data_IF_040937414153
#
_entry.id   IF_040937414153
#
_cell.length_a   1.000
_cell.length_b   1.000
_cell.length_c   1.000
_cell.angle_alpha   90.00
_cell.angle_beta   90.00
_cell.angle_gamma   90.00
#
_symmetry.space_group_name_H-M   'P 1'
#
loop_
_entity.id
_entity.type
_entity.pdbx_description
1 polymer ?
#
# COMPACT_ATOMS: atom_id res chain seq x y z
N UNK A 1 -3.86 -3.54 -2.80
CA UNK A 1 -4.05 -4.84 -2.73
C UNK A 1 -4.43 -5.87 -4.14
N UNK A 2 -3.71 -6.68 -4.52
CA UNK A 2 -3.87 -7.68 -5.95
C UNK A 2 -3.99 -8.88 -6.14
N UNK A 3 -5.45 -8.99 -6.89
CA UNK A 3 -5.35 -10.65 -6.67
C UNK A 3 -5.87 -11.02 -8.19
N UNK A 4 -5.67 -13.03 -8.88
CA UNK A 4 -6.20 -12.90 -10.17
C UNK A 4 -7.50 -12.47 -10.63
N UNK A 5 -7.72 -12.51 -11.63
CA UNK A 5 -8.84 -11.53 -12.57
C UNK A 5 -10.16 -11.93 -11.86
N UNK A 6 -10.32 -12.91 -11.58
CA UNK A 6 -11.80 -13.83 -10.92
C UNK A 6 -11.68 -13.53 -9.12
N UNK A 7 -10.68 -12.95 -8.20
CA UNK A 7 -10.90 -13.16 -7.04
C UNK A 7 -11.73 -12.03 -6.46
N UNK A 8 -12.44 -12.68 -5.14
CA UNK A 8 -13.52 -11.07 -4.47
C UNK A 8 -12.97 -11.29 -2.80
N UNK A 9 -13.27 -10.15 -2.82
CA UNK A 9 -12.19 -9.82 -0.99
C UNK A 9 -12.67 -10.78 -0.07
N UNK A 10 -14.25 -11.04 -0.36
CA UNK A 10 -14.97 -11.85 0.61
C UNK A 10 -13.94 -13.40 0.52
N UNK A 11 -14.12 -13.63 -0.84
CA UNK A 11 -13.47 -15.35 -0.68
C UNK A 11 -11.78 -15.23 -0.28
N UNK A 12 -10.95 -13.99 -0.69
CA UNK A 12 -9.81 -13.97 0.34
C UNK A 12 -9.71 -13.80 1.66
N UNK A 13 -10.94 -13.06 2.30
CA UNK A 13 -11.07 -12.89 3.84
C UNK A 13 -11.25 -14.54 4.46
N UNK A 14 -12.13 -15.42 3.42
CA UNK A 14 -12.37 -16.63 4.19
C UNK A 14 -11.69 -17.35 4.15
N UNK A 15 -10.52 -17.56 2.96
CA UNK A 15 -9.42 -17.96 2.89
C UNK A 15 -8.38 -18.29 3.87
N UNK A 16 -8.16 -16.75 4.59
CA UNK A 16 -7.47 -15.96 5.59
C UNK A 16 -8.14 -16.87 6.52
N UNK A 17 -9.32 -17.17 7.24
CA UNK A 17 -9.90 -17.69 8.38
C UNK A 17 -9.48 -18.99 8.51
N UNK A 18 -9.81 -19.51 7.63
CA UNK A 18 -9.80 -20.95 7.09
C UNK A 18 -8.43 -21.67 7.25
N UNK A 19 -7.37 -21.42 6.20
CA UNK A 19 -6.24 -21.76 5.88
C UNK A 19 -5.09 -20.86 5.98
N UNK A 20 -5.12 -19.50 5.76
CA UNK A 20 -4.36 -18.49 5.53
C UNK A 20 -4.05 -17.98 4.35
N UNK A 21 -4.01 -16.86 4.17
CA UNK A 21 -3.37 -16.03 3.16
C UNK A 21 -2.57 -15.93 2.40
N UNK A 22 -1.81 -16.69 1.33
CA UNK A 22 -0.40 -16.23 0.86
C UNK A 22 -0.48 -14.94 0.29
N UNK A 23 0.52 -13.80 1.22
CA UNK A 23 0.81 -13.02 0.06
C UNK A 23 2.29 -12.60 -0.10
N UNK A 24 2.96 -12.68 -1.43
CA UNK A 24 4.18 -11.99 -2.23
C UNK A 24 4.48 -10.76 -1.30
N UNK A 25 6.03 -11.11 -0.77
CA UNK A 25 6.47 -10.03 0.37
C UNK A 25 8.03 -10.30 0.31
N UNK A 26 8.61 -8.56 0.56
CA UNK A 26 9.98 -9.01 0.48
C UNK A 26 10.61 -9.62 2.08
N UNK A 27 10.08 -8.97 3.14
CA UNK A 27 9.73 -9.86 4.34
C UNK A 27 8.81 -9.79 5.23
N UNK A 28 8.67 -10.10 6.24
CA UNK A 28 7.75 -10.31 7.12
C UNK A 28 7.27 -9.11 7.66
N UNK A 29 8.22 -8.07 7.97
CA UNK A 29 7.54 -6.45 8.40
C UNK A 29 8.04 -5.46 7.85
N UNK A 30 7.48 -5.61 6.46
CA UNK A 30 7.26 -4.89 5.08
C UNK A 30 6.19 -4.31 5.47
N UNK A 31 6.05 -3.13 5.26
CA UNK A 31 4.58 -2.08 5.36
C UNK A 31 3.65 -2.84 4.30
N UNK A 32 3.63 -3.58 3.42
CA UNK A 32 2.55 -4.49 2.58
C UNK A 32 2.39 -5.20 3.49
N UNK A 33 3.40 -6.02 4.02
CA UNK A 33 2.73 -6.98 5.05
C UNK A 33 1.88 -6.73 6.15
N UNK A 34 2.53 -5.70 7.13
CA UNK A 34 2.13 -4.95 8.36
C UNK A 34 0.30 -4.10 8.36
N UNK A 35 0.66 -3.97 6.53
CA UNK A 35 -1.08 -3.51 6.39
C UNK A 35 -2.19 -4.40 6.27
N UNK A 36 -1.36 -5.62 5.28
CA UNK A 36 -2.65 -6.36 5.17
C UNK A 36 -2.61 -7.50 6.00
N UNK A 37 -1.51 -7.60 6.82
CA UNK A 37 -1.21 -8.51 8.13
C UNK A 37 -2.19 -8.38 9.61
N UNK A 38 -2.44 -6.95 9.90
CA UNK A 38 -3.28 -6.44 10.85
C UNK A 38 -4.47 -6.32 10.18
N UNK A 39 -5.38 -5.98 9.08
CA UNK A 39 -6.38 -6.28 8.36
C UNK A 39 -6.79 -7.36 8.70
N UNK A 40 -6.19 -8.77 8.20
CA UNK A 40 -6.77 -9.44 8.14
C UNK A 40 -6.52 -10.00 9.97
N UNK A 41 -5.86 -9.80 10.15
CA UNK A 41 -5.52 -10.04 11.93
C UNK A 41 -7.22 -9.67 12.55
N UNK A 42 -7.46 -8.64 12.27
CA UNK A 42 -8.56 -7.90 12.77
C UNK A 42 -9.81 -8.66 11.96
N UNK A 43 -9.45 -9.70 11.21
CA UNK A 43 -10.44 -10.25 10.44
C UNK A 43 -10.73 -11.72 11.02
N UNK A 44 -10.00 -11.99 11.98
CA UNK A 44 -9.58 -13.33 12.60
C UNK A 44 -9.01 -14.21 12.05
N UNK A 45 -8.39 -14.06 10.73
CA UNK A 45 -7.45 -14.20 9.77
C UNK A 45 -6.00 -14.35 10.19
N UNK A 46 -5.48 -15.68 9.15
CA UNK A 46 -3.62 -15.23 9.40
C UNK A 46 -3.10 -14.67 7.62
N UNK A 47 -2.44 -14.42 7.63
CA UNK A 47 -0.96 -14.28 6.40
C UNK A 47 -0.10 -15.11 6.60
N UNK A 48 0.25 -15.24 5.22
CA UNK A 48 1.65 -16.22 5.18
C UNK A 48 2.28 -15.72 4.27
N UNK A 49 3.83 -14.59 4.40
CA UNK A 49 4.66 -14.58 3.48
C UNK A 49 5.57 -14.98 2.90
N UNK A 50 5.07 -14.78 1.42
CA UNK A 50 6.25 -16.22 0.88
C UNK A 50 7.18 -15.18 0.19
N UNK A 51 8.47 -15.04 0.29
CA UNK A 51 9.35 -14.10 0.02
C UNK A 51 9.78 -14.30 -1.65
N UNK A 52 9.81 -13.10 -1.66
CA UNK A 52 10.47 -13.07 -3.56
C UNK A 52 11.42 -11.91 -3.50
N UNK A 53 12.36 -11.71 -4.58
CA UNK A 53 13.19 -10.79 -4.42
C UNK A 53 13.01 -9.99 -5.37
N UNK A 54 12.36 -8.68 -5.11
CA UNK A 54 11.89 -7.30 -5.83
C UNK A 54 10.49 -7.60 -6.33
N UNK A 55 9.68 -6.73 -6.81
CA UNK A 55 8.46 -6.34 -7.07
C UNK A 55 7.69 -7.37 -8.32
N UNK A 56 8.63 -7.49 -9.24
CA UNK A 56 8.52 -8.00 -10.20
C UNK A 56 8.48 -9.60 -10.10
N UNK A 57 9.51 -10.50 -9.11
CA UNK A 57 9.08 -11.74 -8.69
C UNK A 57 7.56 -11.75 -8.17
N UNK A 58 7.64 -10.53 -7.12
CA UNK A 58 6.25 -10.78 -6.16
C UNK A 58 5.35 -11.06 -7.00
N UNK A 59 5.22 -10.31 -8.30
CA UNK A 59 3.60 -10.10 -9.17
C UNK A 59 3.94 -11.45 -9.94
N UNK A 60 4.71 -12.18 -10.45
CA UNK A 60 4.76 -13.31 -11.08
C UNK A 60 4.70 -14.26 -10.27
N UNK A 61 4.79 -14.37 -8.47
CA UNK A 61 4.39 -15.29 -7.55
C UNK A 61 2.64 -15.31 -7.92
N UNK A 62 2.00 -14.16 -7.67
CA UNK A 62 0.44 -14.25 -8.07
C UNK A 62 0.03 -14.93 -9.52
N UNK A 63 0.34 -14.26 -10.47
CA UNK A 63 -0.18 -14.63 -11.72
C UNK A 63 0.40 -16.33 -12.10
N UNK A 64 1.60 -16.09 -11.38
CA UNK A 64 1.98 -18.20 -11.83
C UNK A 64 0.78 -18.79 -10.14
N UNK A 65 0.44 -18.52 -9.76
CA UNK A 65 -1.07 -19.08 -8.05
C UNK A 65 0.17 -19.49 -7.42
N UNK A 66 0.91 -19.58 -6.92
CA UNK A 66 2.45 -19.54 -5.87
C UNK A 66 1.60 -18.96 -4.83
N UNK A 67 1.26 -17.69 -4.89
CA UNK A 67 0.45 -16.43 -3.76
C UNK A 67 -1.02 -16.28 -4.38
N UNK A 68 -1.49 -15.47 -3.26
CA UNK A 68 -3.02 -15.40 -3.40
C UNK A 68 -3.23 -13.83 -3.79
N UNK A 69 -2.21 -13.06 -2.66
CA UNK A 69 -2.22 -11.67 -2.75
C UNK A 69 -0.80 -10.93 -3.53
N UNK A 70 -0.92 -9.92 -4.17
CA UNK A 70 0.17 -8.75 -4.01
C UNK A 70 0.05 -7.61 -3.59
N UNK A 71 0.68 -7.20 -2.74
CA UNK A 71 0.00 -5.76 -1.62
C UNK A 71 1.07 -4.83 -2.58
N UNK A 72 1.18 -3.89 -3.33
CA UNK A 72 2.26 -3.04 -3.87
C UNK A 72 1.60 -1.55 -4.00
N UNK A 73 2.02 -0.44 -4.49
CA UNK A 73 2.12 0.79 -5.05
C UNK A 73 1.10 0.96 -6.19
N UNK A 74 0.02 1.80 -6.48
CA UNK A 74 -0.92 1.35 -7.73
C UNK A 74 -0.01 1.67 -9.32
N UNK A 75 1.36 2.35 -8.98
CA UNK A 75 2.25 2.31 -10.46
C UNK A 75 2.70 0.75 -10.27
N UNK A 76 2.59 -0.22 -9.28
CA UNK A 76 3.52 -1.84 -9.44
C UNK A 76 2.83 -2.34 -10.04
N UNK A 77 1.28 -2.25 -9.79
CA UNK A 77 -0.06 -3.23 -10.34
C UNK A 77 -0.58 -2.32 -11.92
N UNK A 78 -0.58 -0.63 -11.98
CA UNK A 78 -0.54 -0.60 -13.19
C UNK A 78 -0.92 -1.29 -14.85
N UNK A 79 0.10 -2.01 -15.51
CA UNK A 79 0.44 -2.09 -16.81
C UNK A 79 -0.10 -3.71 -16.50
N UNK A 80 -0.65 -4.72 -15.35
CA UNK A 80 -1.03 -6.11 -15.00
C UNK A 80 -2.36 -6.08 -15.04
N UNK A 81 -2.67 -4.33 -14.42
CA UNK A 81 -4.36 -4.45 -14.40
C UNK A 81 -5.04 -4.01 -16.10
N UNK A 82 -4.51 -3.14 -16.44
CA UNK A 82 -4.54 -2.90 -17.77
C UNK A 82 -4.78 -4.03 -18.87
N UNK A 83 -3.54 -4.91 -18.69
CA UNK A 83 -3.50 -6.77 -19.21
C UNK A 83 -4.17 -7.33 -18.97
N UNK A 84 -5.36 -6.90 -17.40
CA UNK A 84 -6.19 -8.21 -17.37
C UNK A 84 -5.67 -9.04 -16.54
N UNK A 85 -4.16 -9.25 -16.10
CA UNK A 85 -3.69 -10.57 -15.30
C UNK A 85 -3.71 -10.23 -13.88
N UNK A 86 -3.83 -9.07 -13.41
CA UNK A 86 -4.47 -8.92 -12.24
C UNK A 86 -5.47 -8.19 -12.51
N UNK A 87 -6.24 -8.15 -10.51
CA UNK A 87 -7.12 -7.24 -10.32
C UNK A 87 -6.86 -6.27 -9.21
N UNK A 88 -6.84 -5.04 -8.87
CA UNK A 88 -6.80 -4.65 -7.44
C UNK A 88 -8.38 -4.70 -6.59
N UNK A 89 -8.82 -5.31 -5.65
CA UNK A 89 -9.63 -5.84 -5.16
C UNK A 89 -9.49 -4.46 -3.30
N UNK A 90 -8.72 -3.97 -2.96
CA UNK A 90 -8.57 -3.65 -1.74
C UNK A 90 -7.79 -2.34 -1.85
N UNK A 91 -8.02 -1.11 -1.41
CA UNK A 91 -7.34 0.30 -1.64
C UNK A 91 -6.63 0.55 0.15
N UNK A 92 -5.97 0.70 0.33
CA UNK A 92 -5.50 0.83 1.70
C UNK A 92 -5.33 2.25 2.09
N UNK A 93 -6.80 3.03 2.21
CA UNK A 93 -7.31 4.26 1.71
C UNK A 93 -8.46 4.44 2.73
N UNK A 94 -8.53 5.69 3.02
CA UNK A 94 -10.20 5.97 3.42
C UNK A 94 -10.63 6.24 1.89
N UNK A 95 -10.68 6.86 0.65
CA UNK A 95 -11.35 6.76 -0.06
C UNK A 95 -11.33 5.54 -1.17
N UNK A 96 -12.06 5.32 -2.13
CA UNK A 96 -11.68 4.24 -3.18
C UNK A 96 -10.54 4.92 -3.96
N UNK A 97 -10.18 4.44 -4.58
CA UNK A 97 -9.40 4.79 -5.93
C UNK A 97 -9.56 4.57 -7.43
N UNK A 98 -9.86 5.17 -8.13
CA UNK A 98 -10.26 5.61 -9.69
C UNK A 98 -9.46 5.38 -10.81
N UNK A 99 -7.98 5.03 -10.62
CA UNK A 99 -6.99 5.93 -11.46
C UNK A 99 -6.97 4.28 -12.28
N UNK A 100 -7.51 3.20 -12.26
CA UNK A 100 -7.06 2.12 -13.07
C UNK A 100 -8.35 2.14 -13.66
N UNK A 101 -7.81 1.51 -15.02
CA UNK A 101 -8.42 1.23 -16.00
C UNK A 101 -8.22 -0.25 -16.89
N UNK A 102 -8.86 -1.26 -16.80
CA UNK A 102 -8.83 -2.70 -16.88
C UNK A 102 -9.60 -2.87 -18.62
N UNK A 103 -9.53 -4.44 -19.11
CA UNK A 103 -9.94 -4.89 -20.22
C UNK A 103 -11.21 -3.75 -20.70
N UNK A 104 -12.44 -4.16 -19.37
CA UNK A 104 -13.79 -3.95 -19.93
C UNK A 104 -14.12 -2.41 -19.29
N UNK A 105 -13.14 -1.39 -19.05
CA UNK A 105 -13.14 -0.36 -18.72
C UNK A 105 -12.41 0.59 -17.51
N UNK A 106 -12.98 1.42 -16.73
CA UNK A 106 -12.53 1.66 -15.45
C UNK A 106 -12.99 1.34 -14.51
N UNK A 107 -12.27 0.84 -13.16
CA UNK A 107 -12.41 0.13 -12.49
C UNK A 107 -12.50 0.76 -10.94
N UNK A 108 -13.53 0.56 -10.01
CA UNK A 108 -13.21 1.60 -8.41
C UNK A 108 -13.14 0.62 -7.93
N UNK A 109 -12.12 0.47 -7.21
CA UNK A 109 -11.23 -0.03 -5.87
C UNK A 109 -11.75 0.44 -5.21
N UNK A 110 -12.81 -0.17 -4.26
CA UNK A 110 -13.19 -0.35 -2.86
C UNK A 110 -11.98 0.04 -1.36
N UNK A 111 -11.98 1.09 -0.56
CA UNK A 111 -11.07 1.01 0.36
C UNK A 111 -11.14 -0.06 1.55
N UNK A 112 -10.22 0.06 2.65
CA UNK A 112 -10.05 -0.31 4.03
C UNK A 112 -10.90 0.48 4.97
N UNK A 113 -10.98 1.68 4.52
CA UNK A 113 -11.67 2.56 5.85
C UNK A 113 -12.57 3.67 5.31
N UNK A 114 -13.28 4.79 5.42
CA UNK A 114 -14.11 5.90 5.41
C UNK A 114 -15.75 5.20 4.37
N UNK A 115 -15.99 6.16 3.47
CA UNK A 115 -17.69 5.90 2.97
C UNK A 115 -17.25 5.12 1.87
N UNK A 116 -16.12 4.52 1.19
CA UNK A 116 -16.48 3.51 0.20
C UNK A 116 -15.86 2.11 0.78
N UNK A 117 -15.80 2.27 2.04
CA UNK A 117 -15.13 0.69 2.91
C UNK A 117 -15.93 -0.89 1.91
N UNK A 118 -14.79 -1.24 1.74
CA UNK A 118 -15.75 -2.22 1.12
C UNK A 118 -16.46 -3.56 1.70
N UNK A 119 -18.07 -3.92 1.43
CA UNK A 119 -18.80 -4.12 2.10
C UNK A 119 -18.36 -5.62 2.81
N UNK A 120 -17.48 -6.32 2.13
CA UNK A 120 -16.94 -7.18 2.61
C UNK A 120 -16.45 -7.51 4.22
N UNK A 121 -15.75 -6.34 4.73
CA UNK A 121 -15.15 -6.14 5.60
C UNK A 121 -16.33 -5.66 6.89
N UNK A 122 -16.08 -6.55 8.10
CA UNK A 122 -16.81 -6.13 9.18
C UNK A 122 -17.05 -4.53 9.61
N UNK A 123 -18.41 -4.28 9.48
CA UNK A 123 -19.29 -2.66 9.40
C UNK A 123 -18.57 -2.02 10.59
N UNK A 124 -18.71 -2.81 12.06
CA UNK A 124 -18.37 -2.47 13.42
C UNK A 124 -16.73 -2.35 13.54
N UNK A 125 -15.92 -2.78 12.42
CA UNK A 125 -14.48 -2.78 13.06
C UNK A 125 -13.88 -1.05 12.21
N UNK A 126 -12.98 -0.54 12.78
CA UNK A 126 -12.04 0.45 12.10
C UNK A 126 -10.37 -0.23 11.50
N UNK A 127 -10.29 -0.25 10.42
CA UNK A 127 -9.52 -0.48 9.93
C UNK A 127 -8.36 0.47 9.84
N UNK A 128 -8.67 1.59 9.79
CA UNK A 128 -7.54 3.15 9.66
C UNK A 128 -6.28 3.07 9.81
N UNK A 129 -5.85 1.61 10.64
CA UNK A 129 -4.74 1.21 11.25
C UNK A 129 -3.94 0.53 10.47
N UNK A 130 -4.61 0.25 9.51
CA UNK A 130 -4.08 -0.41 8.27
C UNK A 130 -3.38 0.30 6.75
N UNK A 131 -3.71 1.37 7.22
CA UNK A 131 -3.39 2.52 6.13
C UNK A 131 -2.12 3.01 6.88
N UNK A 132 -0.95 2.66 6.06
CA UNK A 132 0.34 2.68 6.00
C UNK A 132 0.88 3.98 5.19
N UNK A 133 1.36 4.69 5.84
CA UNK A 133 1.70 5.82 4.20
C UNK A 133 3.10 4.93 4.13
N UNK A 134 3.46 5.31 2.40
CA UNK A 134 4.40 4.84 1.67
C UNK A 134 4.90 5.58 1.14
N UNK A 135 6.47 6.02 1.32
CA UNK A 135 6.69 6.98 0.48
C UNK A 135 8.21 6.87 0.27
N UNK A 136 9.27 7.77 -0.48
CA UNK A 136 10.36 8.39 -0.50
C UNK A 136 10.48 9.23 0.27
N UNK A 137 11.67 9.41 0.91
CA UNK A 137 12.25 10.73 1.35
C UNK A 137 13.69 10.67 1.76
N UNK A 138 14.18 12.51 1.39
CA UNK A 138 15.56 12.75 1.76
C UNK A 138 15.83 12.96 3.08
N UNK A 139 17.19 12.05 3.51
CA UNK A 139 17.28 11.95 5.00
C UNK A 139 18.34 12.89 4.74
N UNK A 140 19.10 13.65 5.90
CA UNK A 140 20.00 14.26 5.69
C UNK A 140 20.94 13.90 7.49
N UNK A 141 21.97 13.96 7.02
CA UNK A 141 22.52 13.06 8.54
C UNK A 141 22.87 14.76 9.54
N UNK A 142 22.71 13.97 10.84
CA UNK A 142 22.55 14.85 12.05
C UNK A 142 24.54 15.68 11.81
N UNK A 143 23.65 17.21 12.12
CA UNK A 143 24.82 18.16 11.96
C UNK A 143 25.57 18.80 10.69
N UNK A 144 24.34 18.01 9.70
CA UNK A 144 24.68 18.98 8.13
C UNK A 144 24.68 20.62 8.50
N UNK A 145 24.82 21.35 7.18
CA UNK A 145 24.89 22.52 6.93
C UNK A 145 23.92 23.21 7.13
N UNK A 146 23.03 24.01 7.49
CA UNK A 146 21.52 24.12 7.57
C UNK A 146 21.31 25.18 5.71
N UNK A 147 22.19 25.90 5.86
CA UNK A 147 22.12 26.25 4.20
C UNK A 147 21.77 25.55 3.18
N UNK A 148 22.47 23.86 2.90
CA UNK A 148 21.98 22.94 2.31
C UNK A 148 21.20 22.26 2.18
N UNK A 149 20.65 22.39 3.61
CA UNK A 149 19.37 21.67 4.00
C UNK A 149 18.19 22.42 3.13
N UNK A 150 18.54 24.08 3.36
CA UNK A 150 17.40 24.99 2.98
C UNK A 150 17.61 24.82 1.43
N UNK A 151 18.86 24.58 0.98
CA UNK A 151 19.02 24.69 -0.60
C UNK A 151 18.06 23.35 -1.11
N UNK A 152 18.24 21.97 -0.49
CA UNK A 152 17.52 20.98 -0.94
C UNK A 152 16.14 21.07 -0.73
N UNK A 153 15.73 21.54 0.25
CA UNK A 153 13.87 21.86 0.67
C UNK A 153 13.58 22.66 -0.98
N UNK A 154 14.46 23.74 -1.06
CA UNK A 154 14.22 24.48 -2.01
C UNK A 154 13.97 23.87 -3.60
N UNK A 155 15.12 23.61 -4.01
CA UNK A 155 15.29 22.66 -5.26
C UNK A 155 13.89 21.66 -5.28
N UNK A 156 13.40 21.09 -3.83
CA UNK A 156 12.26 20.07 -3.98
C UNK A 156 10.90 20.58 -4.25
N UNK A 157 10.76 21.53 -3.71
CA UNK A 157 9.63 22.55 -3.85
C UNK A 157 9.82 22.83 -4.97
N UNK A 158 11.06 23.26 -5.68
CA UNK A 158 10.97 24.02 -7.27
C UNK A 158 10.21 23.19 -8.19
N UNK A 159 10.40 21.61 -8.18
CA UNK A 159 10.67 20.30 -8.84
C UNK A 159 9.41 19.77 -8.16
N UNK A 160 8.37 20.15 -7.39
CA UNK A 160 6.82 19.69 -7.24
C UNK A 160 5.70 21.16 -8.03
N UNK A 161 6.77 22.03 -7.69
CA UNK A 161 5.61 23.49 -8.89
C UNK A 161 5.80 23.20 -10.06
N UNK A 162 7.04 22.63 -11.08
CA UNK A 162 7.15 21.80 -12.13
C UNK A 162 5.80 21.58 -12.54
N UNK A 163 4.75 22.07 -13.46
CA UNK A 163 4.09 21.08 -13.72
C UNK A 163 3.97 19.87 -14.83
N UNK A 164 5.00 19.77 -15.34
CA UNK A 164 5.78 18.79 -16.25
C UNK A 164 6.08 17.23 -15.46
N UNK A 165 6.70 17.70 -14.13
CA UNK A 165 6.45 17.03 -13.21
C UNK A 165 5.28 16.53 -12.34
N UNK A 166 4.66 17.42 -11.83
CA UNK A 166 3.48 16.79 -11.63
C UNK A 166 2.62 16.24 -12.22
N UNK A 167 2.59 16.35 -13.40
CA UNK A 167 1.52 15.91 -14.24
C UNK A 167 1.91 14.51 -14.84
N UNK A 168 3.28 14.28 -14.89
CA UNK A 168 4.06 12.42 -14.81
C UNK A 168 3.86 11.92 -13.06
N UNK A 169 3.54 12.48 -12.15
CA UNK A 169 3.23 12.13 -10.99
C UNK A 169 2.02 11.92 -10.88
N UNK A 170 1.17 12.54 -11.56
CA UNK A 170 -0.48 11.90 -11.76
C UNK A 170 -0.32 10.70 -12.76
N UNK A 171 0.08 10.60 -13.87
CA UNK A 171 0.22 9.61 -14.68
C UNK A 171 0.59 8.05 -14.08
N UNK A 172 2.14 8.09 -13.14
CA UNK A 172 2.25 7.01 -12.97
C UNK A 172 1.57 6.69 -11.38
N UNK A 173 0.01 7.13 -11.25
CA UNK A 173 -0.26 7.45 -9.94
C UNK A 173 0.36 7.21 -8.60
N UNK A 174 1.02 8.30 -7.94
CA UNK A 174 1.78 8.36 -7.22
C UNK A 174 1.08 9.04 -6.24
N UNK A 175 1.17 8.74 -5.01
CA UNK A 175 0.75 9.48 -4.24
C UNK A 175 1.51 10.79 -3.31
N UNK A 176 1.12 12.24 -3.69
CA UNK A 176 1.96 13.37 -3.24
C UNK A 176 2.52 13.75 -1.85
N UNK A 177 3.42 13.94 -1.20
CA UNK A 177 3.59 13.76 0.14
C UNK A 177 4.67 15.61 -0.29
N UNK A 178 4.57 16.50 0.26
CA UNK A 178 5.14 17.71 0.56
C UNK A 178 5.60 18.35 1.67
N UNK A 179 5.94 17.19 2.65
CA UNK A 179 6.16 17.72 3.98
C UNK A 179 7.72 17.87 4.27
N UNK A 180 8.47 19.00 4.94
CA UNK A 180 9.56 19.54 4.80
C UNK A 180 10.20 19.56 6.19
N UNK A 181 11.23 19.55 6.48
CA UNK A 181 11.87 19.85 7.48
C UNK A 181 11.63 19.10 8.99
N UNK A 182 10.83 19.86 9.93
CA UNK A 182 10.60 19.18 11.60
C UNK A 182 9.35 18.74 11.08
N UNK A 183 8.31 19.17 10.13
CA UNK A 183 6.92 18.79 9.37
C UNK A 183 7.46 17.32 8.89
N UNK A 184 8.13 16.69 8.26
CA UNK A 184 8.56 15.45 7.77
C UNK A 184 9.36 14.82 8.67
N UNK A 185 9.48 15.20 9.95
CA UNK A 185 10.33 14.24 11.23
C UNK A 185 8.95 13.73 11.92
N UNK A 186 8.24 14.97 12.13
CA UNK A 186 6.88 14.26 12.48
C UNK A 186 5.72 13.76 12.11
N UNK A 187 5.38 13.56 10.33
CA UNK A 187 5.20 12.73 9.42
C UNK A 187 5.66 11.59 9.86
N UNK A 188 7.03 11.44 9.83
CA UNK A 188 7.82 10.10 9.75
C UNK A 188 7.93 9.37 11.10
N UNK A 189 7.31 10.09 12.39
CA UNK A 189 7.39 9.72 13.72
C UNK A 189 5.92 9.30 13.86
N UNK A 190 5.20 9.81 13.19
CA UNK A 190 3.13 9.47 12.88
C UNK A 190 3.24 7.97 12.27
N UNK A 191 4.43 8.20 10.76
CA UNK A 191 4.04 7.10 10.22
C UNK A 191 4.58 5.90 10.81
N UNK A 192 5.85 5.98 12.08
CA UNK A 192 6.36 4.64 12.71
C UNK A 192 5.43 4.79 13.68
N UNK A 193 4.77 5.33 14.47
CA UNK A 193 3.55 5.27 15.54
C UNK A 193 2.56 3.67 14.62
N UNK A 194 2.18 4.21 13.56
CA UNK A 194 1.14 3.54 12.64
C UNK A 194 1.95 1.97 13.03
N UNK A 195 3.07 2.29 12.19
CA UNK A 195 3.39 0.92 11.37
C UNK A 195 3.40 -0.33 13.22
N UNK A 196 3.85 0.74 14.36
CA UNK A 196 4.12 0.04 15.42
C UNK A 196 2.97 -0.44 15.88
N UNK A 197 1.93 -0.30 16.08
CA UNK A 197 0.43 -0.73 16.09
C UNK A 197 0.06 -1.41 14.94
N UNK A 198 0.21 -1.39 13.37
CA UNK A 198 0.25 -2.66 13.08
C UNK A 198 0.73 -4.04 12.85
N UNK A 199 2.21 -3.74 14.02
CA UNK A 199 2.61 -4.82 14.42
C UNK A 199 2.21 -5.24 15.06
N UNK A 200 2.08 -4.58 16.09
CA UNK A 200 1.24 -5.20 17.45
C UNK A 200 0.11 -6.46 17.49
N UNK A 201 -0.75 -5.00 16.05
CA UNK A 201 -2.25 -6.06 16.22
C UNK A 201 -2.03 -7.26 15.36
N UNK A 202 -0.61 -7.57 14.56
CA UNK A 202 -0.69 -8.69 14.03
C UNK A 202 0.51 -9.59 14.73
N UNK A 203 0.82 -9.24 15.62
CA UNK A 203 1.73 -9.72 16.68
C UNK A 203 1.16 -10.66 17.87
N UNK A 204 -0.37 -9.81 18.18
CA UNK A 204 -1.32 -10.86 19.28
C UNK A 204 -2.17 -11.58 18.83
N UNK A 205 -1.88 -12.11 18.02
CA UNK A 205 -2.53 -13.26 16.95
C UNK A 205 -1.62 -14.59 16.90
N UNK A 206 -0.35 -14.21 17.46
CA UNK A 206 0.88 -15.68 17.21
C UNK A 206 0.50 -16.23 18.56
#
# INVERSE_FOLDING_TARGET
>A
MYAKPDAKLADLLEKAKTGGLKMSGGNPLSDPHLALGSLIAQEGGKTMVVPYDGGAAQKKGLTDGEVDVFVGTTQAGQEDVEAGTMIPVLAFSDKAFEGFTGPDGPITVPSVAGEAKDPALDAGKDYSGSILPAGGFIAVRTGADQAWIDEIIQISKDVWADPEYSDWIGEIMLNRYEVYGEDANAFLEEACEKALTAFETLSGQQ
#
